data_IF_585314073684
#
_entry.id   IF_585314073684
#
_cell.length_a   1.000
_cell.length_b   1.000
_cell.length_c   1.000
_cell.angle_alpha   90.00
_cell.angle_beta   90.00
_cell.angle_gamma   90.00
#
_symmetry.space_group_name_H-M   'P 1'
#
loop_
_entity.id
_entity.type
_entity.pdbx_description
1 polymer ?
#
# COMPACT_ATOMS: atom_id res chain seq x y z
N UNK A 1 -5.13 -36.56 -1.82
CA UNK A 1 -4.73 -36.52 -0.86
C UNK A 1 -4.68 -34.61 -0.46
N UNK A 2 -5.13 -33.89 -0.47
CA UNK A 2 -4.99 -32.79 -0.31
C UNK A 2 -3.81 -32.00 0.14
N UNK A 3 -3.05 -31.73 -0.57
CA UNK A 3 -1.77 -31.20 -0.65
C UNK A 3 -0.96 -29.66 0.64
N UNK A 4 -0.41 -30.16 1.40
CA UNK A 4 -0.26 -29.04 2.98
C UNK A 4 0.12 -27.88 2.19
N UNK A 5 -0.55 -26.63 1.90
CA UNK A 5 -0.64 -25.27 1.79
C UNK A 5 0.99 -24.75 2.22
N UNK A 6 1.66 -25.40 2.78
CA UNK A 6 2.72 -24.93 3.16
C UNK A 6 3.90 -25.11 1.81
N UNK A 7 3.92 -26.71 1.34
CA UNK A 7 4.14 -27.55 0.68
C UNK A 7 4.26 -27.16 -0.75
N UNK A 8 3.29 -26.22 -1.26
CA UNK A 8 2.67 -25.96 -2.46
C UNK A 8 3.81 -24.70 -2.96
N UNK A 9 3.80 -23.53 -1.44
CA UNK A 9 4.45 -22.12 -1.58
C UNK A 9 5.71 -22.75 -2.16
N UNK A 10 6.28 -23.81 -1.24
CA UNK A 10 8.00 -24.18 -1.61
C UNK A 10 7.94 -24.75 -3.05
N UNK A 11 7.44 -25.53 -2.85
CA UNK A 11 7.09 -25.84 -4.57
C UNK A 11 7.05 -24.76 -5.84
N UNK A 12 6.50 -24.29 -5.54
CA UNK A 12 6.40 -23.05 -6.54
C UNK A 12 6.90 -22.08 -6.10
N UNK A 13 7.45 -21.55 -5.69
CA UNK A 13 8.72 -20.64 -5.30
C UNK A 13 9.82 -21.40 -5.93
N UNK A 14 9.74 -22.38 -5.77
CA UNK A 14 11.45 -23.01 -6.29
C UNK A 14 11.25 -23.42 -7.73
N UNK A 15 10.05 -24.10 -8.16
CA UNK A 15 9.72 -23.82 -9.70
C UNK A 15 10.32 -22.63 -10.83
N UNK A 16 10.08 -21.50 -9.83
CA UNK A 16 9.89 -20.32 -10.71
C UNK A 16 11.11 -19.81 -10.38
N UNK A 17 12.22 -20.03 -9.04
CA UNK A 17 13.24 -19.62 -9.41
C UNK A 17 13.89 -20.21 -10.10
N UNK A 18 13.61 -21.82 -10.60
CA UNK A 18 14.79 -22.15 -11.36
C UNK A 18 14.68 -22.00 -12.63
N UNK A 19 13.30 -21.78 -12.87
CA UNK A 19 12.94 -21.47 -14.75
C UNK A 19 13.49 -20.36 -14.72
N UNK A 20 13.10 -19.08 -13.92
CA UNK A 20 13.92 -17.89 -14.53
C UNK A 20 15.74 -17.77 -14.43
N UNK A 21 16.03 -18.56 -13.51
CA UNK A 21 17.38 -19.01 -13.16
C UNK A 21 17.74 -19.16 -14.82
N UNK A 22 17.49 -20.23 -14.96
CA UNK A 22 17.86 -21.09 -16.74
C UNK A 22 17.22 -20.11 -17.42
N UNK A 23 16.03 -19.38 -17.55
CA UNK A 23 15.53 -18.44 -18.76
C UNK A 23 16.71 -17.50 -18.87
N UNK A 24 17.47 -17.20 -17.78
CA UNK A 24 18.59 -15.96 -17.80
C UNK A 24 20.33 -16.72 -18.05
N UNK A 25 19.93 -18.09 -18.31
CA UNK A 25 21.61 -18.62 -18.80
C UNK A 25 22.60 -18.98 -17.24
N UNK A 26 21.73 -18.71 -15.92
CA UNK A 26 22.39 -18.71 -14.61
C UNK A 26 22.55 -20.42 -14.35
N UNK A 27 24.07 -20.30 -14.00
CA UNK A 27 24.15 -21.31 -12.92
C UNK A 27 24.11 -21.18 -11.60
N UNK A 28 23.80 -22.12 -10.54
CA UNK A 28 23.29 -22.37 -9.04
C UNK A 28 24.25 -21.62 -8.36
N UNK A 29 25.78 -22.01 -8.88
CA UNK A 29 26.68 -20.57 -8.41
C UNK A 29 26.83 -19.15 -8.80
N UNK A 30 26.83 -19.06 -9.46
CA UNK A 30 26.15 -17.61 -10.37
C UNK A 30 25.32 -17.05 -9.65
N UNK A 31 23.89 -17.82 -9.24
CA UNK A 31 22.93 -16.72 -8.73
C UNK A 31 23.19 -16.57 -6.81
N UNK A 32 24.46 -17.87 -6.58
CA UNK A 32 24.49 -17.66 -5.42
C UNK A 32 25.41 -16.49 -5.08
N UNK A 33 26.40 -16.06 -5.86
CA UNK A 33 26.94 -15.53 -5.77
C UNK A 33 26.38 -14.23 -5.93
N UNK A 34 25.67 -13.76 -6.93
CA UNK A 34 24.90 -12.84 -7.44
C UNK A 34 23.90 -12.18 -5.65
N UNK A 35 23.44 -13.29 -5.16
CA UNK A 35 22.70 -12.85 -3.74
C UNK A 35 23.64 -12.29 -2.74
N UNK A 36 24.37 -13.36 -2.98
CA UNK A 36 25.51 -12.75 -1.58
C UNK A 36 26.28 -11.08 -1.72
N UNK A 37 26.47 -10.83 -2.80
CA UNK A 37 26.83 -9.64 -3.82
C UNK A 37 25.92 -8.39 -3.29
N UNK A 38 24.48 -8.50 -3.32
CA UNK A 38 23.55 -7.96 -2.93
C UNK A 38 23.15 -7.97 -1.81
N UNK A 39 23.91 -8.43 -0.24
CA UNK A 39 24.23 -8.18 0.86
C UNK A 39 22.40 -8.84 1.48
N UNK A 40 22.70 -10.07 0.94
CA UNK A 40 21.39 -11.22 1.50
C UNK A 40 22.14 -12.57 2.03
N UNK A 41 21.81 -12.74 3.42
CA UNK A 41 22.59 -13.38 3.59
C UNK A 41 23.68 -14.46 3.02
N UNK A 42 24.75 -15.27 3.70
CA UNK A 42 25.27 -15.76 2.45
C UNK A 42 25.14 -17.11 1.58
N UNK A 43 25.04 -17.25 0.60
CA UNK A 43 24.01 -18.43 0.27
C UNK A 43 25.10 -19.36 -0.99
N UNK A 44 24.76 -20.36 -0.56
CA UNK A 44 25.76 -21.10 -1.23
C UNK A 44 24.77 -22.22 -2.79
N UNK A 45 25.31 -22.49 -3.80
CA UNK A 45 25.12 -23.46 -4.50
C UNK A 45 23.86 -24.52 -4.15
N UNK A 46 24.16 -25.15 -3.35
CA UNK A 46 23.77 -26.43 -2.77
C UNK A 46 22.22 -25.32 -1.88
N UNK A 47 22.33 -24.39 -1.32
CA UNK A 47 20.97 -23.85 -0.86
C UNK A 47 20.63 -24.00 -2.04
N UNK A 48 20.81 -22.69 -2.95
CA UNK A 48 20.11 -22.58 -4.27
C UNK A 48 19.55 -23.86 -4.58
N UNK A 49 20.28 -24.97 -4.80
CA UNK A 49 19.59 -26.67 -5.55
C UNK A 49 18.33 -27.02 -4.57
N UNK A 50 18.27 -26.92 -2.89
CA UNK A 50 17.52 -27.29 -2.09
C UNK A 50 16.49 -26.31 -2.33
N UNK A 51 16.10 -24.88 -2.67
CA UNK A 51 15.29 -24.07 -2.39
C UNK A 51 14.16 -24.87 -4.15
N UNK A 52 15.25 -24.75 -4.96
CA UNK A 52 14.43 -25.34 -6.13
C UNK A 52 14.25 -26.37 -6.34
N UNK A 53 14.26 -27.10 -5.43
CA UNK A 53 13.44 -28.73 -5.36
C UNK A 53 12.68 -28.93 -4.38
N UNK A 54 12.56 -27.71 -3.55
CA UNK A 54 11.52 -27.54 -2.32
C UNK A 54 11.75 -28.66 -1.40
N UNK A 55 13.13 -29.14 -1.05
CA UNK A 55 13.40 -29.78 -0.16
C UNK A 55 14.10 -29.05 1.32
N UNK A 56 13.93 -27.75 0.80
CA UNK A 56 13.97 -26.51 1.48
C UNK A 56 13.29 -25.31 1.51
N UNK A 57 12.60 -25.16 2.23
CA UNK A 57 11.64 -23.96 2.65
C UNK A 57 12.47 -22.63 2.80
N UNK A 58 12.12 -21.55 1.45
CA UNK A 58 12.86 -20.31 1.62
C UNK A 58 12.57 -19.42 3.12
N UNK A 59 13.75 -18.53 3.56
CA UNK A 59 12.90 -17.25 4.15
C UNK A 59 12.43 -16.44 4.08
N UNK A 60 11.74 -16.00 4.46
CA UNK A 60 11.49 -14.15 4.37
C UNK A 60 12.35 -13.55 3.73
N UNK A 61 13.32 -13.37 4.23
CA UNK A 61 14.47 -12.77 3.83
C UNK A 61 15.19 -12.95 2.40
N UNK A 62 14.94 -14.21 2.07
CA UNK A 62 16.24 -14.85 1.39
C UNK A 62 14.52 -14.58 -0.21
N UNK A 63 13.47 -14.80 0.19
CA UNK A 63 12.58 -14.82 -0.58
C UNK A 63 12.16 -13.59 -1.28
N UNK A 64 12.52 -12.53 -0.41
CA UNK A 64 12.47 -10.81 -0.92
C UNK A 64 13.53 -10.34 -1.55
N UNK A 65 15.08 -10.99 -0.60
CA UNK A 65 16.29 -10.80 -1.84
C UNK A 65 16.34 -11.49 -3.09
N UNK A 66 16.08 -12.55 -3.59
CA UNK A 66 15.47 -13.28 -4.58
C UNK A 66 14.71 -12.51 -5.43
N UNK A 67 12.98 -12.41 -5.28
CA UNK A 67 12.49 -11.61 -6.32
C UNK A 67 13.12 -9.69 -6.19
N UNK A 68 13.80 -9.51 -5.43
CA UNK A 68 14.44 -8.52 -5.64
C UNK A 68 15.46 -8.55 -7.09
N UNK A 69 16.40 -9.04 -6.67
CA UNK A 69 17.45 -9.44 -7.60
C UNK A 69 16.74 -9.97 -9.21
N UNK A 70 15.72 -10.67 -8.88
CA UNK A 70 14.85 -11.22 -10.34
C UNK A 70 13.71 -10.10 -10.67
N UNK A 71 13.55 -8.82 -9.73
CA UNK A 71 12.91 -7.56 -10.39
C UNK A 71 10.87 -7.74 -10.58
N UNK A 72 10.83 -8.82 -9.28
CA UNK A 72 9.53 -9.32 -9.40
C UNK A 72 9.20 -9.14 -8.13
N UNK A 73 7.77 -9.02 -7.48
CA UNK A 73 7.35 -9.07 -6.46
C UNK A 73 6.88 -10.47 -6.20
N UNK A 74 6.80 -10.75 -4.25
CA UNK A 74 6.61 -11.72 -4.29
C UNK A 74 5.54 -12.38 -4.11
N UNK A 75 4.12 -11.61 -4.37
CA UNK A 75 2.93 -12.20 -4.98
C UNK A 75 3.21 -12.12 -6.03
N UNK A 76 3.32 -12.03 -7.37
CA UNK A 76 3.93 -12.44 -8.38
C UNK A 76 4.11 -13.74 -8.32
N UNK A 77 5.64 -13.88 -7.96
CA UNK A 77 6.47 -15.24 -7.49
C UNK A 77 5.94 -16.31 -6.79
N UNK A 78 4.82 -16.21 -5.78
CA UNK A 78 4.07 -17.14 -5.31
C UNK A 78 2.54 -17.08 -5.96
N UNK A 79 2.50 -16.83 -6.95
CA UNK A 79 0.96 -16.68 -8.00
C UNK A 79 -0.19 -16.24 -7.58
N UNK A 80 0.34 -15.40 -6.64
CA UNK A 80 -0.95 -14.33 -5.55
C UNK A 80 -1.39 -13.22 -7.10
N UNK A 81 -2.00 -13.73 -8.02
CA UNK A 81 -2.57 -12.72 -9.03
C UNK A 81 -3.17 -11.98 -8.07
N UNK A 82 -3.54 -10.52 -8.21
CA UNK A 82 -4.43 -9.73 -7.64
C UNK A 82 -5.87 -10.01 -7.71
N UNK A 83 -6.58 -10.42 -6.60
CA UNK A 83 -7.90 -11.54 -6.47
C UNK A 83 -8.68 -9.68 -5.90
N UNK A 84 -9.80 -10.75 -6.24
CA UNK A 84 -11.15 -9.63 -5.44
C UNK A 84 -10.64 -9.45 -3.99
N UNK A 85 -9.85 -10.38 -2.96
CA UNK A 85 -9.63 -9.86 -1.78
C UNK A 85 -8.30 -9.03 -1.47
N UNK A 86 -7.91 -8.83 -2.34
CA UNK A 86 -6.51 -7.72 -2.68
C UNK A 86 -7.33 -6.42 -2.87
N UNK A 87 -8.07 -6.60 -3.78
CA UNK A 87 -8.72 -5.12 -4.12
C UNK A 87 -9.79 -4.87 -2.71
N UNK A 88 -10.46 -5.59 -2.42
CA UNK A 88 -11.79 -4.76 -1.16
C UNK A 88 -10.57 -4.85 -0.40
N UNK A 89 -9.24 -5.35 0.10
CA UNK A 89 -8.50 -5.08 1.46
C UNK A 89 -7.98 -3.84 1.12
N UNK A 90 -7.48 -3.40 -0.13
CA UNK A 90 -6.72 -2.20 -0.99
C UNK A 90 -8.15 -1.40 -0.19
N UNK A 91 -9.22 -1.39 -0.92
CA UNK A 91 -10.54 -0.30 -0.85
C UNK A 91 -10.87 0.20 0.56
N UNK A 92 -10.47 -1.06 1.76
CA UNK A 92 -11.21 -0.66 2.65
C UNK A 92 -10.07 0.16 3.57
N UNK A 93 -8.78 -0.03 3.38
CA UNK A 93 -7.84 1.02 3.81
C UNK A 93 -7.79 2.49 2.87
N UNK A 94 -8.26 2.64 1.90
CA UNK A 94 -8.46 3.84 1.49
C UNK A 94 -10.18 4.66 2.04
N UNK A 95 -11.28 3.69 2.33
CA UNK A 95 -12.14 4.06 3.13
C UNK A 95 -11.84 4.16 4.62
N UNK A 96 -11.23 3.71 5.13
CA UNK A 96 -10.31 4.40 6.12
C UNK A 96 -9.39 5.18 6.64
N UNK A 97 -8.92 5.47 5.53
CA UNK A 97 -8.23 7.05 5.56
C UNK A 97 -9.20 7.83 5.24
N UNK A 98 -9.55 7.88 4.25
CA UNK A 98 -10.30 8.77 3.49
C UNK A 98 -11.55 9.36 4.79
N UNK A 99 -12.21 8.60 5.57
CA UNK A 99 -12.84 8.61 7.05
C UNK A 99 -12.37 9.49 7.74
N UNK A 100 -10.54 8.54 8.31
CA UNK A 100 -9.94 10.12 9.06
C UNK A 100 -9.99 11.20 8.52
N UNK A 101 -9.16 11.60 7.43
CA UNK A 101 -8.86 12.75 6.52
C UNK A 101 -10.40 13.06 6.74
N UNK A 102 -11.66 13.14 6.45
CA UNK A 102 -12.39 13.27 6.64
C UNK A 102 -12.68 14.16 7.85
N UNK A 103 -12.81 13.76 9.17
CA UNK A 103 -12.97 13.95 10.28
C UNK A 103 -12.20 15.00 10.57
N UNK A 104 -10.90 14.68 10.23
CA UNK A 104 -10.10 16.16 10.32
C UNK A 104 -10.15 17.31 9.93
N UNK A 105 -10.53 16.98 8.44
CA UNK A 105 -11.11 18.23 7.99
C UNK A 105 -11.76 19.14 8.45
N UNK A 106 -13.21 18.42 8.43
CA UNK A 106 -14.17 18.98 9.36
C UNK A 106 -13.93 19.84 10.48
N UNK A 107 -13.15 18.99 11.52
CA UNK A 107 -12.69 19.63 12.77
C UNK A 107 -11.68 20.80 12.50
N UNK A 108 -10.83 20.91 11.67
CA UNK A 108 -10.39 21.89 10.96
C UNK A 108 -10.94 22.97 10.24
N UNK A 109 -12.21 22.52 9.33
CA UNK A 109 -13.09 23.91 8.96
C UNK A 109 -14.17 24.51 10.22
N UNK A 110 -14.20 24.11 11.07
CA UNK A 110 -14.57 24.31 12.26
C UNK A 110 -13.98 25.34 13.07
N UNK A 111 -12.64 24.50 13.26
CA UNK A 111 -11.92 25.91 13.85
C UNK A 111 -11.74 27.04 13.08
N UNK A 112 -11.52 27.22 11.50
CA UNK A 112 -11.40 28.15 10.76
C UNK A 112 -12.38 28.82 10.68
N UNK A 113 -13.31 28.29 11.11
CA UNK A 113 -14.78 29.66 11.04
C UNK A 113 -15.06 30.19 12.39
N UNK A 114 -14.25 29.22 14.26
CA UNK A 114 -14.23 30.01 14.91
C UNK A 114 -13.17 31.20 15.14
N UNK A 115 -11.79 31.21 13.75
CA UNK A 115 -11.30 32.10 13.88
C UNK A 115 -11.50 32.94 13.37
N UNK A 116 -12.47 32.59 11.76
CA UNK A 116 -13.31 34.19 11.37
C UNK A 116 -13.56 34.89 12.46
N UNK A 117 -14.90 34.06 12.95
CA UNK A 117 -15.51 34.80 13.96
C UNK A 117 -14.86 35.47 15.14
N UNK A 118 -14.19 35.37 15.50
CA UNK A 118 -13.32 36.11 16.52
C UNK A 118 -12.43 37.15 15.98
N UNK A 119 -11.87 36.79 14.79
CA UNK A 119 -11.41 38.21 14.10
C UNK A 119 -12.28 38.85 13.25
N UNK A 120 -13.18 38.58 12.89
CA UNK A 120 -14.20 39.85 12.61
C UNK A 120 -14.55 40.54 13.77
N UNK A 121 -15.37 39.57 15.11
CA UNK A 121 -15.22 40.62 16.10
C UNK A 121 -14.25 42.04 16.56
N UNK A 122 -13.04 40.99 16.47
CA UNK A 122 -11.58 42.39 16.55
C UNK A 122 -11.70 43.23 15.74
N UNK A 123 -12.07 43.00 14.22
CA UNK A 123 -11.97 44.02 13.29
C UNK A 123 -12.53 45.05 13.55
N UNK A 124 -14.21 44.65 13.95
CA UNK A 124 -15.38 45.22 14.46
C UNK A 124 -14.60 46.98 15.40
N UNK A 125 -14.38 45.81 16.64
CA UNK A 125 -13.79 46.69 17.79
C UNK A 125 -12.58 47.58 17.72
N UNK A 126 -11.53 47.05 16.99
CA UNK A 126 -10.35 47.46 17.08
C UNK A 126 -9.83 48.35 16.03
N UNK A 127 -10.29 48.52 14.41
CA UNK A 127 -10.28 48.89 13.26
C UNK A 127 -8.70 48.62 12.85
N UNK A 128 -7.92 48.06 13.24
CA UNK A 128 -6.73 47.76 13.12
C UNK A 128 -6.49 47.27 11.56
N UNK A 129 -5.59 48.04 11.00
CA UNK A 129 -5.22 47.84 9.69
C UNK A 129 -4.90 46.47 9.02
N UNK A 130 -4.86 45.44 10.02
CA UNK A 130 -4.29 44.02 9.14
C UNK A 130 -5.17 43.25 9.69
N UNK A 131 -5.96 43.31 10.23
CA UNK A 131 -6.74 42.91 10.78
C UNK A 131 -8.09 41.89 9.77
N UNK A 132 -8.30 42.74 8.70
CA UNK A 132 -8.77 42.31 7.60
C UNK A 132 -8.88 41.50 6.62
N UNK A 133 -7.16 41.48 6.57
CA UNK A 133 -6.56 40.17 6.16
C UNK A 133 -6.65 38.79 6.52
N UNK A 134 -6.02 39.14 7.85
CA UNK A 134 -6.56 37.47 8.91
C UNK A 134 -7.99 37.22 8.55
N UNK A 135 -9.10 37.78 8.21
CA UNK A 135 -10.43 37.40 8.24
C UNK A 135 -10.76 36.67 6.99
N UNK A 136 -9.79 37.36 6.06
CA UNK A 136 -9.44 36.64 4.54
C UNK A 136 -8.92 35.59 4.48
N UNK A 137 -8.00 35.43 5.12
CA UNK A 137 -7.25 33.85 5.86
C UNK A 137 -7.75 32.91 5.94
N UNK A 138 -8.85 33.52 7.58
CA UNK A 138 -9.42 32.42 7.63
C UNK A 138 -10.50 31.71 7.23
N UNK A 139 -11.35 32.45 6.55
CA UNK A 139 -12.23 32.21 5.42
C UNK A 139 -11.74 31.14 4.49
N UNK A 140 -10.79 31.63 3.72
CA UNK A 140 -10.07 30.70 2.88
C UNK A 140 -10.01 29.58 3.14
N UNK A 141 -9.35 29.39 3.95
CA UNK A 141 -8.81 28.31 4.91
C UNK A 141 -10.33 27.37 5.38
N UNK A 142 -11.17 27.89 5.99
CA UNK A 142 -12.66 27.20 5.77
C UNK A 142 -13.35 26.53 4.94
N UNK A 143 -13.10 27.48 3.97
CA UNK A 143 -13.49 27.00 2.16
C UNK A 143 -12.79 25.96 1.70
N UNK A 144 -10.89 26.09 1.94
CA UNK A 144 -10.60 24.81 1.26
C UNK A 144 -10.94 23.89 1.86
N UNK A 145 -11.15 23.55 3.80
CA UNK A 145 -11.07 22.67 4.78
C UNK A 145 -12.29 21.57 3.78
N UNK A 146 -13.55 22.63 3.78
CA UNK A 146 -14.83 22.11 3.38
C UNK A 146 -15.09 21.39 2.04
N UNK A 147 -14.06 21.88 0.59
CA UNK A 147 -14.08 21.32 -0.01
C UNK A 147 -13.08 19.63 -0.10
N UNK A 148 -12.21 20.18 0.72
CA UNK A 148 -11.45 18.68 1.41
C UNK A 148 -12.17 17.43 2.19
N UNK A 149 -13.26 17.93 2.54
CA UNK A 149 -14.02 17.22 3.62
C UNK A 149 -15.17 16.31 2.14
N UNK A 150 -15.81 17.62 1.44
CA UNK A 150 -16.76 16.75 0.38
C UNK A 150 -15.71 15.84 -0.32
N UNK A 151 -14.56 15.75 -0.35
CA UNK A 151 -13.42 15.15 -1.31
C UNK A 151 -13.55 13.84 -0.81
N UNK A 152 -13.37 14.00 0.52
CA UNK A 152 -12.93 12.97 1.50
C UNK A 152 -14.29 11.80 1.23
N UNK A 153 -15.30 12.26 1.47
CA UNK A 153 -16.73 11.73 1.57
C UNK A 153 -16.95 11.54 0.21
N UNK A 154 -16.60 12.15 -0.71
CA UNK A 154 -16.78 11.13 -1.75
C UNK A 154 -16.02 9.63 -2.52
N UNK A 155 -14.80 9.89 -1.59
CA UNK A 155 -13.77 9.13 -2.33
C UNK A 155 -14.22 7.97 -1.24
N UNK A 156 -14.87 7.86 -0.22
CA UNK A 156 -15.09 7.11 0.96
C UNK A 156 -16.90 6.56 0.25
N UNK A 157 -17.03 6.63 -0.34
CA UNK A 157 -19.04 6.17 -1.61
C UNK A 157 -18.07 5.50 -2.41
N UNK A 158 -17.09 5.86 -3.47
CA UNK A 158 -16.37 5.09 -4.03
C UNK A 158 -16.06 4.14 -4.22
N UNK A 159 -15.38 3.89 -2.66
CA UNK A 159 -14.66 2.46 -2.62
C UNK A 159 -15.39 1.54 -1.95
N UNK A 160 -16.65 1.56 -1.08
CA UNK A 160 -17.62 1.22 -0.82
C UNK A 160 -18.33 0.86 -2.34
N UNK A 161 -18.79 1.85 -3.30
CA UNK A 161 -19.02 1.04 -4.58
C UNK A 161 -18.23 0.02 -4.76
N UNK A 162 -16.95 0.05 -5.00
CA UNK A 162 -15.96 -0.80 -5.48
C UNK A 162 -16.22 -2.15 -4.63
N UNK A 163 -16.13 -2.42 -3.56
CA UNK A 163 -16.21 -3.18 -2.33
C UNK A 163 -17.54 -4.24 -2.67
N UNK A 164 -18.36 -3.24 -2.93
CA UNK A 164 -19.96 -3.84 -2.96
C UNK A 164 -20.13 -4.83 -4.25
N UNK A 165 -19.17 -4.24 -5.69
CA UNK A 165 -19.83 -4.31 -7.10
C UNK A 165 -18.69 -5.75 -6.90
N UNK A 166 -17.33 -5.93 -6.67
CA UNK A 166 -16.27 -6.92 -6.21
C UNK A 166 -17.02 -8.20 -5.56
N UNK A 167 -17.62 -7.97 -4.15
CA UNK A 167 -18.11 -8.84 -3.43
C UNK A 167 -19.58 -9.71 -4.37
N UNK A 168 -20.48 -8.92 -5.23
CA UNK A 168 -21.28 -9.49 -5.52
C UNK A 168 -20.83 -10.58 -7.26
N UNK A 169 -19.41 -10.23 -7.68
CA UNK A 169 -19.15 -11.03 -8.87
C UNK A 169 -18.64 -12.12 -8.78
N UNK A 170 -17.96 -12.55 -7.47
CA UNK A 170 -17.35 -13.35 -6.98
C UNK A 170 -18.76 -14.82 -6.26
N UNK A 171 -20.00 -14.24 -6.18
CA UNK A 171 -20.74 -15.19 -5.92
C UNK A 171 -21.28 -15.95 -7.06
N UNK A 172 -21.17 -15.20 -8.07
CA UNK A 172 -21.89 -15.91 -9.77
C UNK A 172 -20.75 -17.13 -10.24
#
# INVERSE_FOLDING_TARGET
MARSRTKWVDERFGDWLKAERTRRGWSQPQLADMLTDEGIAPMHATTIAKIESASRSVRINEAVGIANLFGASLDWVLGREPDDSTLTFAMANVMSYAGTAERQTLSAAQTAADLEEILADIDQRFEAMQVPELVSLAREAAHHLDTAHTNYERMQSIATGVITSTSEESKK
#
